data_IF_720159239283
#
_entry.id   IF_720159239283
#
_cell.length_a   1.000
_cell.length_b   1.000
_cell.length_c   1.000
_cell.angle_alpha   90.00
_cell.angle_beta   90.00
_cell.angle_gamma   90.00
#
_symmetry.space_group_name_H-M   'P 1'
#
loop_
_entity.id
_entity.type
_entity.pdbx_description
1 polymer ?
#
# COMPACT_ATOMS: atom_id res chain seq x y z
N UNK A 1 8.44 -9.65 -8.80
CA UNK A 1 9.18 -10.02 -7.25
C UNK A 1 8.56 -11.46 -7.56
N UNK A 2 10.01 -12.20 -7.69
CA UNK A 2 9.96 -13.64 -8.33
C UNK A 2 9.40 -14.05 -6.31
N UNK A 3 8.52 -15.02 -6.14
CA UNK A 3 7.92 -15.38 -4.77
C UNK A 3 9.08 -17.03 -4.66
N UNK A 4 9.93 -16.91 -4.34
CA UNK A 4 10.60 -18.11 -4.00
C UNK A 4 10.74 -18.53 -2.59
N UNK A 5 11.81 -19.26 -2.15
CA UNK A 5 11.34 -19.90 -0.59
C UNK A 5 12.14 -19.07 0.15
N UNK A 6 13.57 -18.16 -0.20
CA UNK A 6 14.70 -17.51 0.26
C UNK A 6 13.50 -15.97 0.53
N UNK A 7 12.74 -15.76 -0.74
CA UNK A 7 12.27 -14.41 -0.38
C UNK A 7 11.37 -14.31 1.06
N UNK A 8 10.36 -15.49 0.77
CA UNK A 8 9.23 -15.77 1.99
C UNK A 8 9.58 -15.98 3.27
N UNK A 9 11.22 -16.48 3.67
CA UNK A 9 11.75 -16.35 4.53
C UNK A 9 12.17 -15.07 5.60
N UNK A 10 12.71 -14.36 4.14
CA UNK A 10 13.03 -13.28 4.67
C UNK A 10 12.04 -12.27 4.54
N UNK A 11 10.87 -12.58 4.23
CA UNK A 11 9.21 -11.70 3.98
C UNK A 11 9.20 -12.19 5.61
N UNK A 12 8.68 -13.13 6.36
CA UNK A 12 8.47 -13.42 7.42
C UNK A 12 8.99 -12.73 8.47
N UNK A 13 10.55 -13.41 8.29
CA UNK A 13 11.62 -13.08 9.43
C UNK A 13 11.23 -11.23 9.67
N UNK A 14 11.19 -10.45 8.86
CA UNK A 14 10.91 -8.97 8.91
C UNK A 14 9.69 -9.15 9.62
N UNK A 15 8.46 -9.60 8.81
CA UNK A 15 7.14 -9.54 10.03
C UNK A 15 7.20 -9.88 11.48
N UNK A 16 7.58 -11.11 11.38
CA UNK A 16 8.12 -11.36 12.85
C UNK A 16 8.71 -10.04 13.76
N UNK A 17 10.01 -9.35 13.17
CA UNK A 17 10.61 -8.55 14.15
C UNK A 17 9.96 -7.53 14.10
N UNK A 18 8.76 -6.64 13.24
CA UNK A 18 7.95 -5.57 13.30
C UNK A 18 6.97 -6.01 14.74
N UNK A 19 6.50 -7.46 14.45
CA UNK A 19 5.18 -8.01 15.15
C UNK A 19 5.74 -7.98 16.58
N UNK A 20 7.21 -8.74 16.84
CA UNK A 20 7.75 -8.25 18.76
C UNK A 20 7.73 -7.28 18.59
N UNK A 21 8.48 -6.02 18.32
CA UNK A 21 8.64 -4.69 18.23
C UNK A 21 7.38 -4.07 18.66
N UNK A 22 6.50 -4.09 18.13
CA UNK A 22 5.12 -3.27 18.07
C UNK A 22 4.20 -4.30 19.30
N UNK A 23 4.29 -5.11 19.75
CA UNK A 23 3.71 -6.16 21.11
C UNK A 23 4.65 -5.42 21.91
N UNK A 24 5.54 -5.59 21.87
CA UNK A 24 6.36 -5.00 22.89
C UNK A 24 6.12 -4.07 23.38
N UNK A 25 5.84 -2.88 21.92
CA UNK A 25 5.97 -1.17 23.05
C UNK A 25 3.89 -1.42 23.49
N UNK A 26 3.01 -2.10 22.44
CA UNK A 26 2.19 -2.22 23.39
C UNK A 26 1.70 -2.54 24.88
N UNK A 27 2.34 -3.30 24.92
CA UNK A 27 2.84 -4.02 26.67
C UNK A 27 3.47 -2.80 27.67
N UNK A 28 4.33 -2.60 27.07
CA UNK A 28 4.89 -1.53 27.60
C UNK A 28 4.08 0.10 28.19
N UNK A 29 3.06 0.01 26.96
CA UNK A 29 2.11 1.35 27.11
C UNK A 29 1.30 1.14 25.98
N UNK A 30 -0.15 0.47 27.04
CA UNK A 30 -1.26 0.13 26.18
C UNK A 30 -1.72 1.57 24.98
N UNK A 31 -1.57 2.56 25.37
CA UNK A 31 -2.29 3.97 24.37
C UNK A 31 -0.90 3.85 23.14
N UNK A 32 0.04 3.51 23.17
CA UNK A 32 1.05 4.13 22.37
C UNK A 32 0.73 3.61 20.68
N UNK A 33 1.14 4.31 19.68
CA UNK A 33 0.60 4.30 18.60
C UNK A 33 1.52 4.41 17.41
N UNK A 34 1.78 3.68 16.27
CA UNK A 34 2.64 4.12 15.24
C UNK A 34 2.42 4.86 15.06
N UNK A 35 3.72 6.05 14.74
CA UNK A 35 3.60 7.39 14.09
C UNK A 35 4.43 7.10 13.00
N UNK A 36 4.19 7.48 11.50
CA UNK A 36 5.32 6.91 10.52
C UNK A 36 6.27 8.40 10.31
N UNK A 37 7.04 8.30 10.49
CA UNK A 37 7.83 9.40 9.83
C UNK A 37 7.93 10.17 8.58
N UNK A 38 7.29 9.34 7.85
CA UNK A 38 6.75 9.63 6.03
C UNK A 38 5.52 10.48 6.46
N UNK A 39 5.88 11.78 5.95
CA UNK A 39 4.42 12.79 5.83
C UNK A 39 4.02 12.42 4.74
N UNK A 40 2.59 12.39 4.68
CA UNK A 40 1.53 12.09 3.30
C UNK A 40 -0.11 12.20 4.04
N UNK A 41 -0.69 12.44 2.52
CA UNK A 41 -2.07 12.86 2.93
C UNK A 41 -2.56 11.84 1.81
N UNK A 42 -4.15 11.82 2.27
CA UNK A 42 -5.18 11.00 1.61
C UNK A 42 -5.45 11.63 0.10
N UNK A 43 -4.65 10.56 -0.88
CA UNK A 43 -4.80 10.68 -2.15
C UNK A 43 -3.14 10.95 -2.88
N UNK A 44 -2.34 10.56 -2.08
CA UNK A 44 -0.88 10.28 -2.22
C UNK A 44 -1.15 8.89 -2.12
N UNK A 45 0.31 8.68 -2.67
CA UNK A 45 0.85 7.02 -2.99
C UNK A 45 1.93 7.08 -1.95
N UNK A 46 1.60 5.66 -0.94
CA UNK A 46 2.70 5.15 -0.43
C UNK A 46 3.52 3.78 -0.54
N UNK A 47 4.73 3.31 -0.36
CA UNK A 47 5.06 2.14 -0.36
C UNK A 47 4.83 1.48 0.84
N UNK A 48 4.22 0.11 0.57
CA UNK A 48 3.85 -0.53 1.65
C UNK A 48 4.03 -1.80 1.98
N UNK A 49 4.52 -2.16 2.72
CA UNK A 49 5.06 -3.80 2.40
C UNK A 49 3.30 -4.66 3.20
N UNK A 50 2.86 -5.18 1.93
CA UNK A 50 1.78 -6.19 2.14
C UNK A 50 2.12 -7.69 2.85
N UNK A 51 3.22 -7.79 2.90
CA UNK A 51 3.53 -9.11 3.20
C UNK A 51 3.72 -10.68 2.68
N UNK A 52 3.46 -11.66 3.30
CA UNK A 52 3.21 -12.91 2.26
C UNK A 52 1.82 -13.23 2.60
N UNK A 53 1.13 -13.50 1.30
CA UNK A 53 -0.04 -13.39 1.20
C UNK A 53 -0.32 -14.55 0.21
N UNK A 54 -1.40 -15.61 0.08
CA UNK A 54 -1.82 -16.35 -1.24
C UNK A 54 -1.89 -16.33 -2.36
N UNK A 55 -2.00 -17.03 -3.29
CA UNK A 55 -1.27 -16.64 -4.82
C UNK A 55 -2.26 -15.98 -5.36
N UNK A 56 -3.48 -15.60 -5.07
CA UNK A 56 -4.53 -14.75 -5.79
C UNK A 56 -4.34 -13.21 -5.03
N UNK A 57 -3.35 -13.25 -3.70
CA UNK A 57 -3.30 -11.77 -2.96
C UNK A 57 -2.13 -11.44 -3.59
N UNK A 58 -1.94 -9.72 -3.32
CA UNK A 58 -0.71 -9.17 -3.99
C UNK A 58 -0.03 -9.53 -2.15
N UNK A 59 1.43 -9.87 -2.62
CA UNK A 59 2.73 -9.74 -1.48
C UNK A 59 4.00 -8.68 -1.86
N UNK A 60 4.62 -8.65 -0.69
CA UNK A 60 5.59 -7.57 -0.81
C UNK A 60 5.50 -6.21 -0.90
N UNK A 61 6.39 -5.52 -1.13
CA UNK A 61 6.29 -3.77 -1.74
C UNK A 61 5.53 -3.93 -2.58
N UNK A 62 4.40 -2.59 -2.23
CA UNK A 62 4.20 -1.87 -3.10
C UNK A 62 3.75 -0.32 -3.27
N UNK A 63 3.38 0.28 -3.81
CA UNK A 63 2.89 1.57 -3.76
C UNK A 63 1.64 1.67 -4.14
N UNK A 64 0.99 2.38 -2.55
CA UNK A 64 -0.59 2.24 -2.68
C UNK A 64 -1.07 3.32 -2.48
N UNK A 65 -2.24 3.47 -2.94
CA UNK A 65 -3.00 4.82 -3.31
C UNK A 65 -3.83 4.62 -1.86
N UNK A 66 -3.89 6.23 -1.11
CA UNK A 66 -4.21 6.56 0.56
C UNK A 66 -5.32 6.41 0.03
N UNK A 67 -6.77 6.06 0.13
CA UNK A 67 -7.93 6.44 -0.25
C UNK A 67 -8.46 7.30 1.28
N UNK A 68 -7.82 6.83 2.19
CA UNK A 68 -8.59 7.04 4.33
C UNK A 68 -7.67 6.71 4.83
N UNK A 69 -7.27 7.92 5.80
CA UNK A 69 -6.46 7.69 6.88
C UNK A 69 -7.67 7.65 8.32
N UNK A 70 -7.50 6.69 8.94
CA UNK A 70 -8.41 6.08 9.87
C UNK A 70 -7.25 5.70 11.30
N UNK A 71 -6.43 7.14 11.26
CA UNK A 71 -4.97 7.08 12.75
C UNK A 71 -4.50 6.11 12.25
N UNK A 72 -5.07 5.02 13.12
CA UNK A 72 -3.86 3.79 12.79
C UNK A 72 -3.94 3.16 11.96
N UNK A 73 -4.64 3.40 10.98
CA UNK A 73 -4.62 2.64 10.04
C UNK A 73 -4.82 3.30 8.70
N UNK A 74 -4.92 2.89 7.66
CA UNK A 74 -5.02 3.19 6.45
C UNK A 74 -5.86 2.40 5.44
N UNK A 75 -6.96 2.76 4.77
CA UNK A 75 -7.45 1.97 3.33
C UNK A 75 -7.04 2.60 1.91
N UNK A 76 -6.12 1.38 1.44
CA UNK A 76 -5.34 1.53 0.05
C UNK A 76 -5.96 0.67 -0.80
N UNK A 77 -5.65 1.19 -2.10
CA UNK A 77 -5.49 0.47 -3.26
C UNK A 77 -4.36 0.40 -3.65
N UNK A 78 -3.98 -1.10 -3.14
CA UNK A 78 -2.16 -1.66 -4.03
C UNK A 78 -2.11 -1.08 -5.59
N UNK A 79 -0.81 -1.04 -5.98
CA UNK A 79 -0.92 -0.61 -7.50
C UNK A 79 0.71 -1.65 -7.94
N UNK A 80 0.56 -1.99 -9.10
CA UNK A 80 1.66 -2.06 -9.79
C UNK A 80 2.44 -1.16 -11.34
N UNK A 81 3.78 -1.41 -11.07
CA UNK A 81 4.62 -0.71 -12.66
C UNK A 81 3.44 -1.03 -13.72
N UNK A 82 2.61 -0.37 -14.56
CA UNK A 82 2.75 -0.30 -16.34
C UNK A 82 3.70 -0.87 -17.03
N UNK A 83 3.86 -2.02 -16.98
CA UNK A 83 5.08 -2.53 -18.22
C UNK A 83 3.94 -3.15 -19.89
N UNK A 84 3.30 -3.82 -20.00
CA UNK A 84 2.50 -3.71 -21.28
C UNK A 84 0.94 -4.34 -20.98
N UNK A 85 0.03 -4.02 -22.10
CA UNK A 85 -1.35 -4.39 -21.75
C UNK A 85 -1.80 -2.96 -21.40
N UNK A 86 -3.51 -3.97 -21.75
CA UNK A 86 -4.29 -2.61 -20.80
C UNK A 86 -5.02 -3.48 -19.57
N UNK A 87 -5.32 -2.23 -18.81
CA UNK A 87 -6.13 -2.56 -17.64
C UNK A 87 -7.30 -3.61 -17.75
N UNK A 88 -7.78 -4.26 -16.95
CA UNK A 88 -8.21 -5.52 -16.96
C UNK A 88 -9.59 -4.97 -16.10
N UNK A 89 -10.93 -5.18 -16.10
CA UNK A 89 -12.01 -4.39 -15.34
C UNK A 89 -11.73 -4.37 -13.80
N UNK A 90 -10.87 -4.45 -13.19
CA UNK A 90 -10.74 -4.14 -11.71
C UNK A 90 -9.41 -3.50 -11.68
N UNK A 91 -8.94 -3.05 -12.46
CA UNK A 91 -7.86 -1.94 -12.51
C UNK A 91 -7.86 -0.65 -13.17
N UNK A 92 -6.78 0.25 -12.94
CA UNK A 92 -7.19 1.66 -13.48
C UNK A 92 -5.52 1.86 -13.96
N UNK A 93 -5.54 2.38 -14.52
CA UNK A 93 -4.23 3.24 -14.88
C UNK A 93 -4.04 4.75 -14.73
N UNK A 94 -3.15 5.38 -13.71
CA UNK A 94 -2.97 6.49 -13.82
C UNK A 94 -1.62 7.29 -13.33
N UNK A 95 -1.50 8.36 -13.95
CA UNK A 95 -0.27 9.11 -13.84
C UNK A 95 0.25 9.51 -12.53
N UNK A 96 1.41 9.04 -12.41
CA UNK A 96 2.16 9.52 -10.87
C UNK A 96 3.39 10.33 -10.80
N UNK A 97 3.69 11.09 -10.23
CA UNK A 97 5.43 11.36 -10.09
C UNK A 97 5.80 11.15 -8.95
N UNK A 98 7.18 10.69 -9.28
CA UNK A 98 8.06 10.14 -7.82
C UNK A 98 10.03 10.97 -8.40
N UNK A 99 9.86 12.11 -7.54
CA UNK A 99 11.07 12.73 -7.71
C UNK A 99 10.97 13.45 -8.65
N UNK A 100 10.21 14.05 -9.62
CA UNK A 100 10.02 14.84 -10.37
C UNK A 100 10.11 13.80 -11.42
N UNK A 101 10.14 12.57 -11.83
CA UNK A 101 9.62 11.45 -13.21
C UNK A 101 8.11 11.05 -12.98
N UNK A 102 8.17 11.40 -13.93
CA UNK A 102 6.46 11.10 -14.34
C UNK A 102 6.22 9.35 -14.37
N UNK A 103 5.68 8.71 -14.43
CA UNK A 103 5.20 7.27 -14.86
C UNK A 103 3.72 6.91 -14.59
N UNK A 104 3.17 5.68 -14.88
CA UNK A 104 1.85 5.42 -14.75
C UNK A 104 2.21 4.33 -13.95
N UNK A 105 1.12 3.64 -12.92
CA UNK A 105 0.83 2.78 -12.12
C UNK A 105 -0.46 2.40 -12.28
N UNK A 106 -0.67 1.36 -12.27
CA UNK A 106 -1.73 0.86 -12.27
C UNK A 106 -2.55 -0.14 -11.22
N UNK A 107 -3.36 0.81 -10.37
CA UNK A 107 -4.10 0.69 -9.35
C UNK A 107 -5.06 -0.55 -9.57
N UNK A 108 -5.37 -1.75 -8.67
CA UNK A 108 -5.65 -2.55 -8.42
C UNK A 108 -6.96 -2.70 -7.44
N UNK A 109 -8.18 -2.24 -7.66
CA UNK A 109 -8.94 -2.07 -7.01
C UNK A 109 -9.42 -3.50 -6.45
N UNK A 110 -9.56 -4.83 -7.17
CA UNK A 110 -9.80 -6.04 -6.59
C UNK A 110 -8.75 -6.15 -5.02
N UNK A 111 -7.55 -5.62 -5.02
CA UNK A 111 -6.39 -5.83 -3.87
C UNK A 111 -6.87 -4.60 -2.52
N UNK A 112 -7.94 -3.69 -3.07
CA UNK A 112 -8.36 -2.48 -1.89
C UNK A 112 -7.96 -3.00 -0.31
N UNK A 113 -7.37 -2.74 0.89
CA UNK A 113 -7.21 -3.37 1.87
C UNK A 113 -7.16 -2.64 2.96
N UNK A 114 -7.92 -2.25 3.96
CA UNK A 114 -7.51 -1.92 5.16
C UNK A 114 -6.22 -2.27 5.56
N UNK A 115 -4.92 -1.30 6.11
CA UNK A 115 -3.73 -1.78 6.51
C UNK A 115 -3.45 -0.73 7.68
N UNK A 116 -2.46 -2.01 8.89
CA UNK A 116 -1.85 -0.91 9.61
C UNK A 116 -0.37 0.29 9.32
N UNK A 117 -0.65 1.54 9.69
CA UNK A 117 0.40 2.03 9.38
C UNK A 117 1.93 1.43 9.71
N UNK A 118 2.41 0.79 10.49
CA UNK A 118 3.03 0.04 10.57
C UNK A 118 3.92 -0.87 9.14
N UNK A 119 3.10 -1.00 8.41
CA UNK A 119 3.39 -1.42 6.99
C UNK A 119 3.82 -0.87 5.86
N UNK A 120 4.11 0.74 6.71
CA UNK A 120 4.37 1.45 5.60
C UNK A 120 6.09 1.70 5.33
N UNK A 121 6.70 1.56 4.52
CA UNK A 121 8.19 1.50 4.29
C UNK A 121 8.47 3.51 4.34
N UNK A 122 8.72 3.80 5.74
CA UNK A 122 9.52 4.76 5.29
C UNK A 122 10.77 5.88 5.12
N UNK A 123 11.31 4.91 4.70
CA UNK A 123 12.39 4.91 3.89
C UNK A 123 12.42 5.57 2.35
N UNK A 124 11.34 4.77 1.43
CA UNK A 124 10.72 5.29 0.33
C UNK A 124 10.32 6.50 0.21
N UNK A 125 10.13 7.26 -0.88
CA UNK A 125 9.67 8.55 -0.76
C UNK A 125 8.27 8.24 -1.59
N UNK A 126 7.34 9.27 -1.58
CA UNK A 126 6.15 8.83 -1.52
C UNK A 126 6.04 9.49 -3.07
N UNK A 127 4.70 8.98 -3.81
CA UNK A 127 5.00 9.32 -4.98
C UNK A 127 3.26 10.37 -5.44
N UNK A 128 2.93 10.92 -6.07
CA UNK A 128 1.88 11.73 -6.17
C UNK A 128 1.40 11.43 -7.38
N UNK A 129 -0.01 11.11 -7.00
CA UNK A 129 -0.86 11.10 -8.25
C UNK A 129 -1.51 12.10 -8.66
N UNK A 130 -2.23 11.79 -10.04
CA UNK A 130 -2.10 12.97 -10.79
C UNK A 130 -3.97 13.23 -10.86
N UNK A 131 -4.68 11.61 -10.58
CA UNK A 131 -6.03 11.23 -9.90
C UNK A 131 -6.29 12.21 -9.05
N UNK A 132 -7.72 12.72 -8.92
CA UNK A 132 -8.46 13.44 -7.78
C UNK A 132 -8.51 12.49 -7.10
N UNK A 133 -8.82 12.53 -5.65
CA UNK A 133 -9.03 11.66 -4.77
C UNK A 133 -10.58 11.46 -4.76
N UNK A 134 -11.29 12.24 -5.18
CA UNK A 134 -13.04 12.40 -5.06
C UNK A 134 -13.01 11.40 -6.64
N UNK A 135 -12.41 11.34 -7.68
CA UNK A 135 -12.30 10.61 -8.84
C UNK A 135 -12.45 8.86 -8.21
N UNK A 136 -10.57 8.72 -7.58
CA UNK A 136 -10.81 7.76 -7.17
C UNK A 136 -11.83 6.98 -5.96
N UNK A 137 -12.23 7.65 -5.28
CA UNK A 137 -13.75 7.32 -4.54
C UNK A 137 -14.90 7.34 -5.11
N UNK A 138 -15.01 7.52 -6.16
CA UNK A 138 -15.99 7.19 -7.31
C UNK A 138 -15.70 5.68 -8.01
N UNK A 139 -14.58 5.77 -8.38
CA UNK A 139 -14.30 4.79 -9.58
C UNK A 139 -13.98 3.04 -8.69
N UNK A 140 -13.56 3.81 -6.98
CA UNK A 140 -14.00 2.55 -5.96
C UNK A 140 -15.19 2.08 -5.56
N UNK A 141 -16.06 2.85 -6.05
CA UNK A 141 -17.84 2.61 -5.59
C UNK A 141 -18.13 2.39 -6.58
N UNK A 142 -18.16 2.30 -7.59
CA UNK A 142 -18.24 1.49 -9.11
C UNK A 142 -17.49 -0.16 -8.95
N UNK A 143 -16.51 -0.09 -8.61
CA UNK A 143 -16.25 -1.23 -8.76
C UNK A 143 -16.49 -2.12 -7.67
N UNK A 144 -17.34 -1.63 -6.14
CA UNK A 144 -17.68 -2.45 -5.07
C UNK A 144 -18.93 -2.92 -5.80
N UNK A 145 -19.53 -2.39 -6.83
CA UNK A 145 -21.37 -2.25 -7.08
C UNK A 145 -22.00 -1.11 -6.73
N UNK A 146 -21.83 -0.24 -6.29
CA UNK A 146 -22.42 1.02 -6.21
C UNK A 146 -23.65 1.18 -7.57
#
# INVERSE_FOLDING_TARGET
MEVTKENLEVALDHLKSQWVYYWKKKKENPKWGYIPTLEFQEGDMVYINLDVNFPHEMCFGHWCYVVKDMEGKLLVIPSTSVKDGCPCKYEMDINVTLDGRKMKSRLNFSETRVIDKMRIDCKKPKMKAECSLVFIKYKLKEFIGG
#
